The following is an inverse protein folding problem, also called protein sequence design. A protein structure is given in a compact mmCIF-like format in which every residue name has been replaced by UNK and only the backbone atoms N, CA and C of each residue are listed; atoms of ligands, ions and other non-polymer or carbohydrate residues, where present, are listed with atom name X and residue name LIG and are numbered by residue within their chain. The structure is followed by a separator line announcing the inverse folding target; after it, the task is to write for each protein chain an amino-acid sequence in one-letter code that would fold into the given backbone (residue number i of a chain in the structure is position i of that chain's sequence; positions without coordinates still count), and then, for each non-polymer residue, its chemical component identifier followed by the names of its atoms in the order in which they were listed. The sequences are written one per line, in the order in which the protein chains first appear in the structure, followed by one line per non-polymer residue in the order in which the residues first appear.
data_IF_080010434133
#
_entry.id   IF_080010434133
#
_cell.length_a   1.000
_cell.length_b   1.000
_cell.length_c   1.000
_cell.angle_alpha   90.00
_cell.angle_beta   90.00
_cell.angle_gamma   90.00
#
_symmetry.space_group_name_H-M   'P 1'
#
loop_
_entity.id
_entity.type
_entity.pdbx_description
1 polymer ?
#
# COMPACT_ATOMS: atom_id res chain seq x y z
N UNK A 1 -6.42 -11.85 6.79
CA UNK A 1 -5.71 -11.93 5.44
C UNK A 1 -4.31 -12.65 5.10
N UNK A 2 -2.79 -12.76 6.70
CA UNK A 2 -2.12 -13.40 6.16
C UNK A 2 -1.71 -14.10 5.43
N UNK A 3 -2.83 -15.40 6.01
CA UNK A 3 -2.70 -16.73 5.30
C UNK A 3 -2.95 -16.68 3.82
N UNK A 4 -3.75 -15.86 3.61
CA UNK A 4 -4.48 -15.91 2.52
C UNK A 4 -3.33 -14.91 1.38
N UNK A 5 -2.55 -14.54 1.77
CA UNK A 5 -1.31 -13.81 1.20
C UNK A 5 -0.26 -14.74 1.07
N UNK A 6 -0.19 -16.02 2.19
CA UNK A 6 1.07 -17.28 2.35
C UNK A 6 2.45 -16.18 3.41
N UNK A 7 2.00 -15.31 4.10
CA UNK A 7 3.03 -14.39 5.36
C UNK A 7 2.83 -15.79 6.04
N UNK A 8 4.09 -16.87 6.37
CA UNK A 8 4.59 -17.09 7.04
C UNK A 8 4.58 -16.78 8.52
N UNK A 9 4.36 -15.47 9.02
CA UNK A 9 4.99 -14.92 9.99
C UNK A 9 3.39 -13.99 10.56
N UNK A 10 2.46 -14.71 11.97
CA UNK A 10 2.05 -14.46 12.87
C UNK A 10 1.89 -13.21 13.52
N UNK A 11 0.83 -12.74 14.06
CA UNK A 11 1.25 -11.68 14.89
C UNK A 11 1.65 -11.90 15.90
N UNK A 12 2.02 -13.11 16.78
CA UNK A 12 2.78 -13.59 18.11
C UNK A 12 4.07 -13.14 17.63
N UNK A 13 4.84 -13.47 16.03
CA UNK A 13 5.94 -13.44 15.66
C UNK A 13 6.31 -12.24 15.23
N UNK A 14 5.43 -11.40 15.37
CA UNK A 14 5.52 -10.09 15.06
C UNK A 14 5.84 -9.14 16.46
N UNK A 15 4.95 -9.54 16.97
CA UNK A 15 5.08 -8.51 18.44
C UNK A 15 6.79 -9.06 19.32
N UNK A 16 6.55 -10.51 19.23
CA UNK A 16 8.21 -11.04 19.45
C UNK A 16 9.53 -10.32 19.24
N UNK A 17 9.48 -10.68 17.54
CA UNK A 17 10.22 -9.67 16.97
C UNK A 17 10.63 -8.11 17.55
N UNK A 18 9.20 -7.31 17.87
CA UNK A 18 9.50 -6.17 18.04
C UNK A 18 9.72 -6.19 19.46
N UNK A 19 9.25 -7.08 20.44
CA UNK A 19 9.67 -6.97 21.34
C UNK A 19 11.00 -7.19 22.00
N UNK A 20 11.63 -8.12 20.89
CA UNK A 20 13.04 -8.27 21.41
C UNK A 20 13.77 -6.61 20.63
N UNK A 21 13.57 -6.06 19.38
CA UNK A 21 14.05 -4.92 18.82
C UNK A 21 14.22 -3.67 20.38
N UNK A 22 12.68 -3.66 20.88
CA UNK A 22 12.27 -2.71 21.84
C UNK A 22 14.03 -2.86 22.94
N UNK A 23 13.76 -4.42 23.18
CA UNK A 23 15.14 -4.37 24.43
C UNK A 23 15.85 -4.02 23.97
N UNK A 24 16.71 -4.30 22.58
CA UNK A 24 17.81 -3.93 22.02
C UNK A 24 18.03 -1.99 22.03
N UNK A 25 17.06 -1.31 22.38
CA UNK A 25 17.15 0.27 21.83
C UNK A 25 16.48 1.00 21.04
N UNK A 26 15.69 -0.15 19.86
CA UNK A 26 15.16 0.49 19.31
C UNK A 26 13.98 0.86 19.41
N UNK A 27 13.46 2.45 19.25
CA UNK A 27 12.12 2.96 19.00
C UNK A 27 10.68 3.44 18.16
N UNK A 28 11.30 3.06 16.75
CA UNK A 28 10.59 3.00 15.38
C UNK A 28 10.54 1.25 14.67
N UNK A 29 9.31 1.35 14.45
CA UNK A 29 9.06 0.26 13.89
C UNK A 29 8.33 0.80 12.67
N UNK A 30 8.79 0.18 11.31
CA UNK A 30 7.86 -0.15 10.22
C UNK A 30 7.10 -0.82 9.39
N UNK A 31 5.76 -0.99 9.53
CA UNK A 31 4.93 -2.36 8.92
C UNK A 31 4.28 -2.08 7.91
N UNK A 32 4.62 -3.08 6.64
CA UNK A 32 4.12 -3.09 5.66
C UNK A 32 3.34 -3.86 5.20
N UNK A 33 1.76 -3.57 4.96
CA UNK A 33 0.53 -3.92 4.33
C UNK A 33 0.15 -4.04 3.05
N UNK A 34 -0.14 -4.38 2.64
CA UNK A 34 -1.33 -4.53 1.31
C UNK A 34 -2.77 -4.14 1.24
N UNK A 35 -3.25 -3.30 0.63
CA UNK A 35 -4.94 -2.67 0.63
C UNK A 35 -5.36 -3.53 -0.90
N UNK A 36 -6.40 -4.12 -0.96
CA UNK A 36 -7.47 -4.01 -1.84
C UNK A 36 -6.86 -5.77 -2.27
N UNK A 37 -6.78 -6.63 -1.90
CA UNK A 37 -7.03 -7.87 -2.09
C UNK A 37 -7.77 -8.44 -1.77
N UNK A 38 -7.80 -9.48 -2.92
CA UNK A 38 -9.24 -10.28 -2.89
C UNK A 38 -9.71 -10.71 -1.48
N UNK A 39 -11.44 -10.75 -1.38
CA UNK A 39 -11.84 -10.89 -0.14
C UNK A 39 -11.54 -10.11 0.90
N UNK A 40 -10.65 -8.74 0.55
CA UNK A 40 -10.68 -7.94 2.24
C UNK A 40 -11.93 -7.24 2.62
N UNK A 41 -12.00 -7.37 3.68
CA UNK A 41 -12.74 -6.80 4.50
C UNK A 41 -12.33 -5.45 5.35
N UNK A 42 -13.09 -4.58 5.55
CA UNK A 42 -13.05 -3.16 6.83
C UNK A 42 -12.59 -3.55 7.91
N UNK A 43 -13.01 -5.14 8.31
CA UNK A 43 -12.22 -5.37 9.83
C UNK A 43 -10.67 -6.12 9.32
N UNK A 44 -10.64 -6.37 8.38
CA UNK A 44 -9.08 -6.44 7.92
C UNK A 44 -8.32 -5.31 7.77
N UNK A 45 -8.72 -3.78 7.35
CA UNK A 45 -8.39 -2.59 7.41
C UNK A 45 -8.19 -2.15 8.70
N UNK A 46 -9.55 -2.54 10.07
CA UNK A 46 -9.36 -2.38 11.58
C UNK A 46 -7.80 -2.77 11.50
N UNK A 47 -8.05 -4.42 11.67
CA UNK A 47 -6.66 -5.17 11.83
C UNK A 47 -5.23 -4.33 11.31
N UNK A 48 -5.11 -3.70 10.69
CA UNK A 48 -4.21 -3.09 10.23
C UNK A 48 -3.45 -1.80 11.26
N UNK A 49 -4.36 -1.06 11.88
CA UNK A 49 -4.52 -0.16 12.90
C UNK A 49 -4.22 -0.74 14.23
N UNK A 50 -5.26 -1.37 14.50
CA UNK A 50 -5.03 -2.28 15.87
C UNK A 50 -3.31 -2.95 15.92
N UNK A 51 -3.17 -3.26 14.73
CA UNK A 51 -1.57 -4.00 14.71
C UNK A 51 -0.53 -2.75 14.96
N UNK A 52 -0.73 -1.71 14.17
CA UNK A 52 0.08 -0.37 14.50
C UNK A 52 -0.21 -0.14 16.49
N UNK A 53 -1.41 0.28 16.93
CA UNK A 53 -1.32 0.48 18.18
C UNK A 53 -1.02 -0.22 19.29
N UNK A 54 -1.42 -2.19 18.96
CA UNK A 54 -0.55 -2.86 19.93
C UNK A 54 1.14 -2.70 19.64
N UNK A 55 1.71 -2.10 18.45
CA UNK A 55 3.38 -2.48 18.33
C UNK A 55 3.33 -0.66 19.51
N UNK A 56 3.20 0.34 19.31
CA UNK A 56 3.46 1.10 20.52
C UNK A 56 3.08 0.90 22.02
N UNK A 57 1.74 0.25 21.86
CA UNK A 57 1.60 0.06 23.66
C UNK A 57 2.47 -1.33 23.94
N UNK A 58 3.27 -1.98 22.95
CA UNK A 58 3.99 -2.87 23.55
C UNK A 58 5.65 -2.14 24.17
N UNK A 59 5.41 -0.95 22.99
CA UNK A 59 6.64 -0.17 23.22
C UNK A 59 7.09 0.72 24.39
N UNK A 60 5.83 0.91 24.48
CA UNK A 60 5.43 1.90 26.37
C UNK A 60 5.94 0.74 27.32
N UNK A 61 5.25 -0.81 27.23
CA UNK A 61 5.39 -1.80 28.28
C UNK A 61 6.86 -1.85 28.70
N UNK A 62 7.49 -2.14 27.14
CA UNK A 62 8.82 -2.48 27.54
C UNK A 62 9.80 -1.48 27.61
N UNK A 63 10.11 -0.02 27.49
CA UNK A 63 10.69 0.76 27.87
C UNK A 63 10.43 1.38 28.80
N UNK A 64 9.37 2.07 29.27
CA UNK A 64 8.35 2.48 30.05
C UNK A 64 8.32 4.28 29.41
N UNK A 65 8.67 4.37 27.98
CA UNK A 65 8.71 5.69 27.34
C UNK A 65 7.35 5.68 26.10
N UNK A 66 6.88 6.88 25.99
CA UNK A 66 6.13 7.57 25.06
C UNK A 66 6.91 7.98 24.10
N UNK A 67 7.87 7.72 23.37
CA UNK A 67 8.33 7.97 22.53
C UNK A 67 9.23 7.19 21.37
N UNK A 68 7.88 5.70 21.37
CA UNK A 68 8.47 4.72 20.45
C UNK A 68 7.27 5.70 19.18
N UNK A 69 7.76 5.00 17.90
CA UNK A 69 6.71 5.65 16.54
C UNK A 69 6.95 3.91 15.50
N UNK A 70 5.82 4.09 14.92
CA UNK A 70 5.30 3.22 13.90
C UNK A 70 4.70 3.91 12.90
N UNK A 71 5.43 3.28 11.94
CA UNK A 71 4.82 3.72 10.25
C UNK A 71 4.03 2.58 9.65
N UNK A 72 2.87 2.68 9.54
CA UNK A 72 2.15 1.68 8.77
C UNK A 72 2.36 2.01 7.31
N UNK A 73 2.87 1.71 6.49
CA UNK A 73 3.02 2.03 4.81
C UNK A 73 2.36 0.77 4.36
N UNK A 74 1.25 1.73 3.47
CA UNK A 74 0.20 0.26 2.55
C UNK A 74 0.48 0.46 0.83
N UNK A 75 0.73 -0.04 0.36
CA UNK A 75 0.69 -0.69 -0.91
C UNK A 75 -0.37 -1.09 -1.37
N UNK A 76 -1.15 -0.84 -2.44
CA UNK A 76 -1.95 -1.68 -3.46
C UNK A 76 -1.88 -2.88 -3.87
N UNK A 77 -2.54 -3.93 -3.86
CA UNK A 77 -2.84 -5.01 -4.56
C UNK A 77 -3.00 -4.84 -6.26
N UNK A 78 -1.78 -5.06 -6.77
CA UNK A 78 -1.46 -5.15 -8.10
C UNK A 78 -1.37 -6.64 -8.72
N UNK A 79 -2.50 -6.87 -9.49
CA UNK A 79 -2.74 -8.20 -10.04
C UNK A 79 -1.04 -8.70 -10.86
N UNK A 80 -0.07 -9.12 -10.61
CA UNK A 80 1.41 -9.17 -11.65
C UNK A 80 0.65 -10.70 -12.35
N UNK A 81 1.24 -10.60 -13.71
CA UNK A 81 1.38 -11.78 -14.29
C UNK A 81 1.87 -12.58 -13.72
N UNK A 82 1.86 -14.08 -14.02
CA UNK A 82 2.59 -15.34 -13.07
C UNK A 82 2.88 -14.93 -11.59
N UNK A 83 1.75 -14.82 -11.24
CA UNK A 83 1.78 -14.50 -9.67
C UNK A 83 0.14 -15.73 -9.26
N UNK A 84 0.09 -16.05 -8.10
CA UNK A 84 -0.95 -16.88 -7.63
C UNK A 84 -2.37 -16.22 -7.80
N UNK A 85 -2.56 -14.77 -8.15
CA UNK A 85 -3.55 -14.04 -8.37
C UNK A 85 -3.42 -12.74 -9.47
N UNK A 86 -3.04 -13.51 -10.74
CA UNK A 86 -3.10 -12.93 -11.80
C UNK A 86 -4.49 -12.99 -12.72
N UNK A 87 -5.41 -13.77 -11.81
CA UNK A 87 -7.02 -13.64 -12.56
C UNK A 87 -7.85 -12.55 -11.97
N UNK A 88 -7.16 -12.34 -10.71
CA UNK A 88 -8.01 -11.22 -9.91
C UNK A 88 -8.16 -9.72 -10.55
N UNK A 89 -8.99 -9.30 -10.79
CA UNK A 89 -9.05 -7.95 -11.01
C UNK A 89 -8.62 -6.99 -10.34
N UNK A 90 -7.93 -5.52 -10.37
CA UNK A 90 -7.80 -4.68 -9.64
C UNK A 90 -8.60 -4.18 -9.09
N UNK A 91 -9.08 -3.59 -7.82
CA UNK A 91 -9.76 -2.84 -7.48
C UNK A 91 -10.05 -1.60 -8.26
N UNK A 92 -11.72 -1.05 -8.60
CA UNK A 92 -11.88 0.46 -8.61
C UNK A 92 -11.45 1.41 -7.61
N UNK A 93 -10.34 2.38 -8.40
CA UNK A 93 -9.74 3.55 -7.73
C UNK A 93 -10.37 4.29 -6.32
N UNK A 94 -11.78 4.68 -6.58
CA UNK A 94 -12.76 5.17 -5.97
C UNK A 94 -13.01 3.95 -4.20
N UNK A 95 -12.52 2.61 -4.61
CA UNK A 95 -12.65 2.23 -3.22
C UNK A 95 -11.64 2.03 -2.75
N UNK A 96 -10.61 2.11 -3.60
CA UNK A 96 -8.92 2.25 -3.31
C UNK A 96 -8.91 3.70 -2.26
N UNK A 97 -9.60 4.48 -2.97
CA UNK A 97 -9.30 5.59 -2.10
C UNK A 97 -10.66 5.74 -0.67
N UNK A 98 -11.76 4.85 -0.58
CA UNK A 98 -12.55 4.65 0.36
C UNK A 98 -12.01 4.19 1.54
N UNK A 99 -11.13 2.76 1.37
CA UNK A 99 -10.17 1.59 1.95
C UNK A 99 -9.26 3.19 2.55
N UNK A 100 -8.48 3.56 1.73
CA UNK A 100 -7.64 4.47 2.34
C UNK A 100 -7.95 5.17 3.44
N UNK A 101 -9.29 6.48 3.10
CA UNK A 101 -9.83 7.17 4.13
C UNK A 101 -10.48 6.45 5.51
N UNK A 102 -10.96 5.16 5.20
CA UNK A 102 -10.93 4.46 6.39
C UNK A 102 -10.37 4.32 7.17
N UNK A 103 -9.22 3.61 7.18
CA UNK A 103 -8.11 3.33 7.24
C UNK A 103 -7.34 4.62 8.12
N UNK A 104 -7.13 6.21 7.41
CA UNK A 104 -6.83 6.91 7.71
C UNK A 104 -7.79 7.56 8.99
N UNK A 105 -8.80 7.30 9.20
CA UNK A 105 -10.20 8.08 10.18
C UNK A 105 -9.62 6.93 11.53
N UNK A 106 -8.82 5.64 11.45
CA UNK A 106 -8.39 4.78 12.25
C UNK A 106 -7.31 5.31 13.35
N UNK A 107 -6.24 5.69 12.41
CA UNK A 107 -5.12 6.18 13.11
C UNK A 107 -5.14 8.00 13.64
N UNK A 108 -5.42 8.08 15.06
CA UNK A 108 -5.08 9.28 15.15
C UNK A 108 -4.53 9.53 16.55
N UNK A 109 -3.30 8.21 16.33
CA UNK A 109 -2.45 8.89 17.51
C UNK A 109 -0.93 9.62 16.46
N UNK A 110 -0.51 10.56 17.05
CA UNK A 110 0.63 10.80 16.17
C UNK A 110 1.92 10.30 16.50
N UNK A 111 2.03 9.40 16.94
CA UNK A 111 3.25 8.19 17.14
C UNK A 111 3.18 7.23 15.91
N UNK A 112 1.81 7.15 15.10
CA UNK A 112 1.63 6.22 14.13
C UNK A 112 1.24 7.18 12.70
N UNK A 113 2.77 7.07 11.81
CA UNK A 113 2.37 7.53 10.55
C UNK A 113 2.26 6.93 9.51
N UNK A 114 0.82 7.46 9.24
CA UNK A 114 0.50 6.72 7.77
C UNK A 114 0.76 6.74 6.52
N UNK A 115 1.31 6.08 5.82
CA UNK A 115 1.85 6.37 4.15
C UNK A 115 0.93 5.53 3.94
N UNK A 116 0.83 6.12 2.38
CA UNK A 116 0.04 4.97 1.50
C UNK A 116 0.13 5.46 0.01
N UNK A 117 0.24 4.61 -0.85
CA UNK A 117 0.17 5.23 -2.29
C UNK A 117 -0.45 5.58 -3.38
N UNK A 118 -0.94 6.61 -4.25
CA UNK A 118 -1.65 7.14 -4.81
C UNK A 118 -2.74 5.96 -5.44
N UNK A 119 -4.31 5.97 -5.71
CA UNK A 119 -4.60 4.94 -6.33
C UNK A 119 -4.97 4.86 -7.97
N UNK A 120 -4.71 6.32 -8.75
CA UNK A 120 -4.53 6.54 -9.81
C UNK A 120 -3.15 5.72 -10.25
N UNK A 121 -1.88 6.28 -9.65
CA UNK A 121 -0.98 5.55 -9.69
C UNK A 121 -0.34 3.92 -9.65
N UNK A 122 -1.06 3.64 -8.93
CA UNK A 122 -1.52 2.36 -8.41
C UNK A 122 -2.41 1.18 -9.99
N UNK A 123 -2.67 1.85 -10.49
CA UNK A 123 -3.78 2.55 -11.77
C UNK A 123 -2.94 1.76 -13.01
N UNK A 124 -2.10 2.74 -12.59
CA UNK A 124 -1.18 2.59 -14.55
C UNK A 124 -0.34 1.47 -13.80
N UNK A 125 0.45 1.25 -12.95
CA UNK A 125 1.07 0.21 -12.25
C UNK A 125 0.57 -1.15 -12.72
N UNK A 126 -0.66 -0.93 -12.85
CA UNK A 126 -1.35 -2.68 -13.02
C UNK A 126 -1.70 -2.76 -14.93
N UNK A 127 -2.14 -1.35 -15.03
CA UNK A 127 -1.86 -1.47 -16.49
C UNK A 127 -1.29 -1.70 -17.29
N UNK A 128 0.49 -1.41 -16.70
CA UNK A 128 2.03 -1.62 -17.38
C UNK A 128 2.47 -3.17 -17.07
N UNK A 129 1.62 -3.62 -16.07
CA UNK A 129 2.09 -4.73 -15.16
C UNK A 129 1.76 -5.84 -15.68
N UNK A 130 0.29 -5.88 -16.64
CA UNK A 130 -0.41 -7.06 -17.40
C UNK A 130 -0.36 -6.31 -18.80
N UNK A 131 -0.13 -5.52 -19.48
CA UNK A 131 -0.03 -5.13 -20.48
C UNK A 131 0.86 -6.13 -21.23
N UNK A 132 0.87 -6.26 -23.20
CA UNK A 132 1.73 -6.12 -23.80
C UNK A 132 2.54 -5.70 -24.64
N UNK A 133 2.99 -6.05 -25.53
CA UNK A 133 3.87 -4.98 -26.39
C UNK A 133 3.03 -3.55 -27.22
N UNK A 134 1.32 -3.83 -26.88
CA UNK A 134 0.85 -2.38 -27.48
C UNK A 134 0.83 -1.22 -26.49
N UNK A 135 1.29 -1.44 -25.43
CA UNK A 135 1.57 -0.05 -24.48
C UNK A 135 2.89 0.24 -24.44
N UNK A 136 3.87 -0.10 -25.77
CA UNK A 136 4.63 0.69 -26.36
C UNK A 136 4.46 2.12 -26.83
N UNK A 137 3.51 1.80 -27.48
CA UNK A 137 2.42 3.27 -28.49
C UNK A 137 2.52 4.10 -26.85
N UNK A 138 1.50 3.90 -25.91
CA UNK A 138 0.89 4.63 -24.82
C UNK A 138 2.03 5.10 -24.47
N UNK A 139 2.83 4.56 -24.00
CA UNK A 139 4.60 5.13 -23.32
C UNK A 139 4.84 6.23 -24.17
N UNK A 140 5.08 5.67 -25.54
CA UNK A 140 5.45 6.73 -26.43
C UNK A 140 4.74 8.02 -26.40
N UNK A 141 3.29 7.93 -26.42
CA UNK A 141 2.63 9.09 -26.87
C UNK A 141 2.39 9.64 -25.61
N UNK A 142 2.76 9.36 -24.06
CA UNK A 142 2.57 9.66 -22.87
C UNK A 142 3.66 10.88 -22.86
N UNK A 143 4.75 10.33 -23.28
CA UNK A 143 6.18 10.93 -22.93
C UNK A 143 6.38 12.24 -24.11
N UNK A 144 5.40 11.96 -25.78
CA UNK A 144 5.10 13.38 -26.35
C UNK A 144 4.24 14.61 -26.11
N UNK A 145 3.06 13.62 -25.21
CA UNK A 145 2.15 15.06 -24.19
C UNK A 145 3.04 15.17 -23.30
N UNK A 146 4.10 15.19 -22.73
CA UNK A 146 4.72 15.81 -21.54
C UNK A 146 4.68 14.83 -20.31
N UNK A 147 4.19 13.68 -20.21
CA UNK A 147 4.39 12.84 -19.08
C UNK A 147 6.06 12.33 -18.36
N UNK A 148 6.43 12.58 -17.64
CA UNK A 148 7.88 13.06 -17.05
C UNK A 148 7.68 13.28 -15.36
N UNK A 149 8.65 12.79 -15.23
CA UNK A 149 8.57 12.09 -13.51
C UNK A 149 7.57 12.06 -12.59
N UNK A 150 6.79 11.13 -13.40
CA UNK A 150 5.51 10.51 -12.95
C UNK A 150 5.17 9.81 -11.60
N UNK A 151 6.73 9.26 -11.19
CA UNK A 151 7.06 8.77 -9.91
C UNK A 151 6.79 9.80 -8.66
N UNK A 152 6.49 11.53 -8.65
CA UNK A 152 6.49 12.10 -8.00
C UNK A 152 5.22 12.62 -8.24
N UNK A 153 4.07 12.94 -6.90
CA UNK A 153 2.91 12.71 -7.13
C UNK A 153 2.34 13.73 -7.73
N UNK A 154 3.05 15.51 -7.32
CA UNK A 154 3.05 16.47 -8.07
C UNK A 154 3.11 16.78 -9.47
N UNK A 155 4.19 16.17 -10.17
CA UNK A 155 4.09 15.48 -11.75
C UNK A 155 3.32 14.82 -12.28
N UNK A 156 2.34 13.73 -11.60
CA UNK A 156 1.76 12.84 -12.06
C UNK A 156 -0.09 13.49 -12.30
N UNK A 157 0.07 12.88 -13.72
CA UNK A 157 -1.47 13.71 -14.67
C UNK A 157 -1.86 12.52 -15.42
N UNK A 158 -2.72 12.16 -14.59
CA UNK A 158 -3.91 10.64 -14.88
C UNK A 158 -4.35 10.96 -16.07
N UNK A 159 -5.09 12.07 -16.30
CA UNK A 159 -6.11 12.39 -17.67
C UNK A 159 -4.74 12.42 -19.21
N UNK A 160 -4.02 12.82 -18.56
CA UNK A 160 -2.84 12.76 -19.69
C UNK A 160 -2.32 11.26 -20.22
N UNK A 161 -2.35 10.18 -19.21
CA UNK A 161 -2.41 8.90 -19.72
C UNK A 161 -3.33 8.39 -20.39
N UNK A 162 -4.75 8.78 -19.55
CA UNK A 162 -6.08 7.98 -20.35
C UNK A 162 -6.32 8.83 -21.61
N UNK A 163 -5.59 9.93 -21.89
CA UNK A 163 -5.32 10.19 -23.04
C UNK A 163 -4.51 9.51 -24.25
N UNK A 164 -3.70 9.20 -23.58
CA UNK A 164 -2.36 8.27 -24.21
C UNK A 164 -2.88 7.13 -24.45
N UNK A 165 -3.86 6.35 -23.81
CA UNK A 165 -4.43 5.07 -24.16
C UNK A 165 -5.44 5.51 -25.17
N UNK A 166 -6.14 6.03 -24.86
CA UNK A 166 -7.55 6.55 -25.93
C UNK A 166 -6.66 6.96 -27.69
N UNK A 167 -5.88 7.52 -27.61
CA UNK A 167 -5.09 7.73 -28.74
C UNK A 167 -4.13 6.64 -29.25
N UNK A 168 -3.87 5.48 -28.56
CA UNK A 168 -3.73 3.95 -29.06
C UNK A 168 -4.48 3.33 -29.26
N UNK A 169 -6.16 3.50 -29.14
CA UNK A 169 -7.13 2.82 -29.09
C UNK A 169 -6.84 1.51 -27.89
N UNK A 170 -6.42 2.04 -26.99
CA UNK A 170 -7.02 0.93 -25.69
C UNK A 170 -7.45 1.46 -24.53
#
# INVERSE_FOLDING_TARGET
MRDVINKGVSEEDLLAACTNAFKSGWNTVKLYFMMGLPTETDEDLAGIADLAYKVLDLHRDITGKRNGSVTVSVSFFVPKTHSPYQWYGQQDVEEIHRKQRYLKSLINNRNISYHYHDGYTGYMEAAFARGDRRLSKVLVKAWEAGCKFDGWTEDFNYETWLKAFADCGL
#
